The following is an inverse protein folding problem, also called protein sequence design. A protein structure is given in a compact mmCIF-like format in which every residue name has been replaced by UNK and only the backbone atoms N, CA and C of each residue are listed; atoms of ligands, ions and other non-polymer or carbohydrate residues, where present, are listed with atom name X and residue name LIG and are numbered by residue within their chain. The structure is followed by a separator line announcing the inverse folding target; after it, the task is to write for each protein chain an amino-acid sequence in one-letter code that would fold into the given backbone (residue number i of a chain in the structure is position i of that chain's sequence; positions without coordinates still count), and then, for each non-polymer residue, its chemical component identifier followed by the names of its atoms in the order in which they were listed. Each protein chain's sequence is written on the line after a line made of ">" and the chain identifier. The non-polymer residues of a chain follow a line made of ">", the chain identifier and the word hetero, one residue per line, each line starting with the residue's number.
data_IF_413677059020
#
_entry.id   IF_413677059020
#
_cell.length_a   1.000
_cell.length_b   1.000
_cell.length_c   1.000
_cell.angle_alpha   90.00
_cell.angle_beta   90.00
_cell.angle_gamma   90.00
#
_symmetry.space_group_name_H-M   'P 1'
#
loop_
_entity.id
_entity.type
_entity.pdbx_description
1 polymer ?
#
# COMPACT_ATOMS: atom_id res chain seq x y z
N UNK A 1 8.49 33.68 -7.79
CA UNK A 1 8.42 34.29 -6.34
C UNK A 1 8.98 33.19 -5.67
N UNK A 2 10.10 34.08 -5.32
CA UNK A 2 11.45 33.42 -4.12
C UNK A 2 10.27 33.42 -2.74
N UNK A 3 10.46 32.53 -2.33
CA UNK A 3 9.51 32.63 -1.02
C UNK A 3 11.04 33.39 -0.04
N UNK A 4 10.92 34.20 1.16
CA UNK A 4 11.17 34.13 2.44
C UNK A 4 11.81 32.90 3.34
N UNK A 5 12.86 33.14 3.98
CA UNK A 5 13.11 32.15 5.10
C UNK A 5 12.22 31.98 5.86
N UNK A 6 11.18 32.62 6.02
CA UNK A 6 9.82 32.05 7.15
C UNK A 6 9.10 30.88 6.00
N UNK A 7 8.72 31.31 4.71
CA UNK A 7 8.20 30.39 3.64
C UNK A 7 8.60 29.35 3.71
N UNK A 8 10.59 29.51 3.35
CA UNK A 8 10.84 28.12 3.21
C UNK A 8 10.70 26.93 4.27
N UNK A 9 10.75 27.41 5.26
CA UNK A 9 10.77 26.58 6.53
C UNK A 9 9.49 25.97 6.79
N UNK A 10 8.61 26.83 6.54
CA UNK A 10 6.96 26.12 6.23
C UNK A 10 6.76 25.41 5.72
N UNK A 11 6.93 25.52 4.06
CA UNK A 11 6.98 24.40 3.82
C UNK A 11 7.70 23.06 3.81
N UNK A 12 9.35 23.17 4.34
CA UNK A 12 10.12 22.25 4.96
C UNK A 12 9.21 21.32 6.06
N UNK A 13 8.75 22.07 6.99
CA UNK A 13 8.31 21.61 8.43
C UNK A 13 6.84 21.13 7.56
N UNK A 14 6.14 21.70 6.67
CA UNK A 14 4.64 20.85 5.85
C UNK A 14 5.35 19.43 5.46
N UNK A 15 6.48 19.26 4.93
CA UNK A 15 7.11 18.23 3.80
C UNK A 15 6.94 16.92 4.97
N UNK A 16 7.85 17.53 6.41
CA UNK A 16 8.15 16.69 7.28
C UNK A 16 6.98 16.35 8.04
N UNK A 17 5.88 16.97 8.11
CA UNK A 17 4.65 16.88 8.73
C UNK A 17 4.07 15.37 7.84
N UNK A 18 4.12 15.43 6.56
CA UNK A 18 3.54 14.58 5.58
C UNK A 18 3.91 13.58 5.46
N UNK A 19 5.72 13.60 5.33
CA UNK A 19 7.00 12.14 5.45
C UNK A 19 6.19 11.44 6.75
N UNK A 20 6.34 12.26 7.78
CA UNK A 20 6.00 11.34 9.05
C UNK A 20 4.58 10.71 8.99
N UNK A 21 3.44 11.60 8.62
CA UNK A 21 1.89 10.57 8.74
C UNK A 21 2.24 9.20 7.80
N UNK A 22 3.08 9.41 6.59
CA UNK A 22 3.25 8.43 5.75
C UNK A 22 3.97 7.34 5.97
N UNK A 23 4.70 7.81 7.07
CA UNK A 23 5.52 6.43 7.81
C UNK A 23 4.92 5.84 8.68
N UNK A 24 4.47 6.59 9.52
CA UNK A 24 3.13 6.11 10.55
C UNK A 24 1.58 5.13 10.18
N UNK A 25 1.28 5.79 8.79
CA UNK A 25 0.90 4.81 7.96
C UNK A 25 0.75 3.64 7.55
N UNK A 26 2.43 3.87 7.02
CA UNK A 26 3.21 2.69 6.30
C UNK A 26 2.91 1.43 7.59
N UNK A 27 3.70 1.67 8.81
CA UNK A 27 3.66 0.82 10.28
C UNK A 27 2.39 -0.25 10.34
N UNK A 28 1.51 1.10 9.94
CA UNK A 28 0.11 0.24 10.61
C UNK A 28 -0.37 -0.58 9.26
N UNK A 29 0.00 -0.43 8.37
CA UNK A 29 -0.30 -1.16 7.23
C UNK A 29 0.11 -2.52 7.46
N UNK A 30 2.01 -2.16 7.82
CA UNK A 30 3.08 -3.31 8.01
C UNK A 30 2.19 -4.42 9.14
N UNK A 31 1.80 -3.45 10.52
CA UNK A 31 0.68 -4.32 11.38
C UNK A 31 -0.54 -4.90 10.96
N UNK A 32 -1.12 -4.49 10.20
CA UNK A 32 -2.47 -5.36 9.68
C UNK A 32 -2.00 -6.01 8.42
N UNK A 33 -0.80 -6.52 8.09
CA UNK A 33 -1.22 -7.48 6.96
C UNK A 33 -0.53 -8.48 7.73
N UNK A 34 -0.64 -8.28 9.29
CA UNK A 34 -0.41 -9.70 10.26
C UNK A 34 -1.25 -10.24 10.23
N UNK A 35 -2.84 -9.63 10.53
CA UNK A 35 -3.98 -9.86 10.99
C UNK A 35 -4.89 -10.95 9.74
N UNK A 36 -5.91 -11.76 10.39
CA UNK A 36 -6.51 -12.50 9.30
C UNK A 36 -7.55 -12.33 8.34
N UNK A 37 -7.94 -10.81 8.48
CA UNK A 37 -8.59 -9.92 8.06
C UNK A 37 -8.20 -8.96 7.24
N UNK A 38 -6.78 -9.10 7.24
CA UNK A 38 -6.06 -7.43 6.86
C UNK A 38 -6.17 -7.42 5.47
N UNK A 39 -6.67 -8.06 4.36
CA UNK A 39 -6.63 -7.47 3.18
C UNK A 39 -7.83 -5.89 3.05
N UNK A 40 -8.64 -5.60 3.40
CA UNK A 40 -9.70 -5.05 3.40
C UNK A 40 -9.11 -3.86 4.14
N UNK A 41 -8.29 -3.50 5.61
CA UNK A 41 -7.96 -2.87 6.15
C UNK A 41 -6.76 -2.10 5.41
N UNK A 42 -5.89 -2.96 4.63
CA UNK A 42 -4.52 -2.67 4.56
C UNK A 42 -4.92 -1.56 3.30
N UNK A 43 -5.78 -2.17 2.45
CA UNK A 43 -6.60 -1.61 1.41
C UNK A 43 -6.48 -0.25 1.85
N UNK A 44 -7.69 0.00 2.74
CA UNK A 44 -7.68 1.67 2.96
C UNK A 44 -6.66 2.47 3.48
N UNK A 45 -5.79 1.72 4.52
CA UNK A 45 -4.84 2.63 4.58
C UNK A 45 -3.48 2.66 3.51
N UNK A 46 -3.97 1.63 2.70
CA UNK A 46 -3.38 1.69 1.38
C UNK A 46 -3.28 3.39 0.59
N UNK A 47 -5.38 3.24 0.71
CA UNK A 47 -5.67 4.58 -0.20
C UNK A 47 -5.21 6.18 0.73
N UNK A 48 -5.20 5.69 2.24
CA UNK A 48 -5.33 7.01 2.91
C UNK A 48 -3.68 7.43 2.74
N UNK A 49 -2.58 6.48 2.56
CA UNK A 49 -1.33 6.89 2.37
C UNK A 49 -1.11 7.08 1.25
N UNK A 50 -1.75 7.02 -0.43
CA UNK A 50 -1.92 7.39 -1.24
C UNK A 50 -2.27 9.21 -1.60
N UNK A 51 -3.12 9.52 -0.71
CA UNK A 51 -3.74 10.77 -0.42
C UNK A 51 -2.74 11.53 0.00
N UNK A 52 -2.26 11.17 1.00
CA UNK A 52 -0.98 11.89 1.69
C UNK A 52 0.19 12.22 0.46
N UNK A 53 0.29 10.91 0.42
CA UNK A 53 1.45 11.02 -1.13
C UNK A 53 1.16 12.32 -1.90
N UNK A 54 -0.38 12.20 -2.45
CA UNK A 54 -0.82 12.92 -3.40
C UNK A 54 -0.58 14.89 -2.66
N UNK A 55 -0.35 14.83 -1.25
CA UNK A 55 -0.80 16.11 -1.11
C UNK A 55 0.95 16.50 -0.70
N UNK A 56 2.13 15.95 -0.40
CA UNK A 56 3.35 15.79 -0.07
C UNK A 56 3.53 16.32 -1.92
N UNK A 57 3.12 16.07 -3.03
CA UNK A 57 3.41 15.65 -4.53
C UNK A 57 3.24 17.67 -4.90
N UNK A 58 1.92 17.72 -3.72
CA UNK A 58 1.53 19.44 -4.48
C UNK A 58 2.39 20.28 -3.32
N UNK A 59 3.02 19.78 -2.32
CA UNK A 59 3.79 20.77 -1.38
C UNK A 59 5.24 20.56 -2.16
N UNK A 60 5.41 20.56 -3.29
CA UNK A 60 6.44 20.33 -4.06
C UNK A 60 6.29 20.27 -5.13
N UNK A 61 6.41 21.53 -5.49
CA UNK A 61 6.29 22.63 -6.96
C UNK A 61 7.05 23.53 -7.24
N UNK A 62 8.08 23.97 -6.80
CA UNK A 62 9.08 25.07 -7.85
C UNK A 62 10.31 24.53 -7.73
N UNK A 63 10.78 24.49 -9.25
CA UNK A 63 12.09 24.89 -9.54
C UNK A 63 13.13 24.67 -8.86
N UNK A 64 12.70 26.08 -7.81
CA UNK A 64 13.63 26.27 -6.99
C UNK A 64 13.93 25.97 -5.67
N UNK A 65 13.41 24.93 -5.51
CA UNK A 65 13.00 23.71 -3.90
C UNK A 65 13.80 22.87 -3.90
N UNK A 66 14.39 22.70 -4.79
CA UNK A 66 15.19 21.33 -4.76
C UNK A 66 16.22 21.05 -3.76
N UNK A 67 15.64 20.39 -2.97
CA UNK A 67 16.05 19.27 -2.02
C UNK A 67 17.68 19.66 -1.83
N UNK A 68 18.44 19.52 -3.09
CA UNK A 68 19.86 19.38 -2.59
C UNK A 68 20.51 20.96 -2.82
N UNK A 69 19.71 21.78 -3.66
CA UNK A 69 20.22 23.24 -3.07
C UNK A 69 19.68 24.02 -1.72
N UNK A 70 18.64 22.94 -1.11
CA UNK A 70 18.33 23.78 0.35
C UNK A 70 19.20 23.10 1.66
N UNK A 71 19.73 22.14 1.57
CA UNK A 71 20.90 21.36 1.89
C UNK A 71 22.08 22.04 1.50
N UNK A 72 22.39 23.07 1.07
CA UNK A 72 24.00 23.75 0.72
C UNK A 72 23.53 24.85 1.27
N UNK A 73 22.22 25.56 1.57
CA UNK A 73 21.82 26.61 1.86
C UNK A 73 22.76 27.54 2.89
N UNK A 74 22.95 28.96 2.77
CA UNK A 74 23.47 29.19 3.65
C UNK A 74 23.31 29.51 5.13
N UNK A 75 21.99 29.60 5.03
CA UNK A 75 21.29 29.78 6.40
C UNK A 75 21.03 28.57 7.46
N UNK A 76 21.77 28.27 8.16
CA UNK A 76 21.85 26.98 8.79
C UNK A 76 20.31 26.32 9.12
N UNK A 77 19.59 27.06 9.94
CA UNK A 77 17.85 26.42 10.39
C UNK A 77 17.59 25.93 8.77
N UNK A 78 18.12 26.17 7.67
CA UNK A 78 17.55 25.88 6.65
C UNK A 78 18.21 24.36 6.61
N UNK A 79 19.46 24.72 6.28
CA UNK A 79 20.04 23.55 5.94
C UNK A 79 19.67 22.15 6.93
N UNK A 80 19.19 22.29 8.48
CA UNK A 80 18.81 21.52 9.17
C UNK A 80 17.69 20.95 8.85
N UNK A 81 16.24 22.10 8.43
CA UNK A 81 14.90 21.52 8.38
C UNK A 81 15.25 20.83 6.87
N UNK A 82 16.29 21.01 5.64
CA UNK A 82 16.33 20.10 4.60
C UNK A 82 17.13 18.62 4.94
N UNK A 83 17.67 19.26 6.09
CA UNK A 83 18.63 17.48 6.33
C UNK A 83 17.29 16.50 7.16
N UNK A 84 16.40 17.07 7.80
CA UNK A 84 15.47 16.35 8.39
C UNK A 84 14.40 15.70 7.26
N UNK A 85 13.79 16.91 6.23
CA UNK A 85 13.11 16.21 5.11
C UNK A 85 14.00 15.28 4.83
N UNK A 86 14.97 15.34 4.03
CA UNK A 86 15.79 14.24 3.58
C UNK A 86 15.65 12.81 4.10
N UNK A 87 16.64 12.60 5.29
CA UNK A 87 16.39 11.85 6.55
C UNK A 87 14.92 10.57 6.43
N UNK A 88 13.73 11.77 6.75
CA UNK A 88 12.68 11.09 6.79
C UNK A 88 11.87 10.52 5.39
N UNK A 89 12.56 11.34 4.38
CA UNK A 89 12.25 10.92 3.07
C UNK A 89 12.57 9.23 2.56
N UNK A 90 14.02 8.94 2.64
CA UNK A 90 14.84 8.03 2.65
C UNK A 90 14.29 6.98 3.53
N UNK A 91 13.99 7.37 4.63
CA UNK A 91 13.29 6.21 5.70
C UNK A 91 11.81 5.37 4.90
N UNK A 92 10.87 6.67 4.61
CA UNK A 92 9.71 6.26 3.81
C UNK A 92 10.20 5.50 2.20
N UNK A 93 11.00 5.88 1.72
CA UNK A 93 11.58 4.76 0.47
C UNK A 93 12.09 3.29 1.28
N UNK A 94 12.51 3.10 1.83
CA UNK A 94 13.20 2.41 2.60
C UNK A 94 11.65 1.09 3.34
N UNK A 95 11.19 2.25 4.04
CA UNK A 95 9.70 1.47 4.59
C UNK A 95 8.84 0.80 3.35
N UNK A 96 8.70 1.91 1.50
CA UNK A 96 8.07 1.48 0.86
C UNK A 96 8.65 -0.25 -0.10
N UNK A 97 9.80 -0.27 0.30
CA UNK A 97 10.48 -1.58 0.27
C UNK A 97 9.77 -2.73 0.66
N UNK A 98 9.88 -2.64 1.82
CA UNK A 98 9.20 -3.24 2.98
C UNK A 98 7.59 -3.90 2.62
N UNK A 99 6.83 -2.28 2.47
CA UNK A 99 5.52 -2.40 1.91
C UNK A 99 4.86 -3.57 0.76
N UNK A 100 6.02 -3.35 0.15
CA UNK A 100 6.17 -3.71 -1.68
C UNK A 100 5.92 -5.38 -1.17
N UNK A 101 7.11 -6.24 -0.39
CA UNK A 101 7.18 -7.39 -0.64
C UNK A 101 5.98 -7.58 0.44
N UNK A 102 5.49 -7.14 1.54
CA UNK A 102 4.25 -7.37 1.90
C UNK A 102 3.12 -7.52 1.10
N UNK A 103 2.95 -6.32 0.33
CA UNK A 103 2.16 -6.77 -0.39
C UNK A 103 2.17 -8.06 -1.45
N UNK A 104 3.19 -8.45 -1.81
CA UNK A 104 3.52 -9.66 -2.71
C UNK A 104 3.31 -10.99 -2.54
N UNK A 105 3.53 -10.24 -0.65
CA UNK A 105 3.38 -11.99 0.25
C UNK A 105 1.42 -12.01 0.28
N UNK A 106 0.80 -11.02 0.73
CA UNK A 106 -0.47 -10.76 0.66
C UNK A 106 -0.81 -11.31 -0.18
N UNK A 107 -0.88 -11.43 -1.30
CA UNK A 107 -1.30 -11.67 -2.86
C UNK A 107 -0.56 -12.73 -3.03
N UNK A 108 0.17 -13.53 -2.64
CA UNK A 108 0.21 -15.17 -2.92
C UNK A 108 -0.98 -15.72 -1.67
N UNK A 109 -0.93 -15.27 -0.61
CA UNK A 109 -1.98 -15.90 0.63
C UNK A 109 -3.18 -16.01 0.00
N UNK A 110 -3.52 -15.22 -0.94
CA UNK A 110 -5.40 -14.89 -1.72
C UNK A 110 -4.95 -15.68 -2.52
N UNK A 111 -3.86 -16.00 -3.44
CA UNK A 111 -3.96 -17.04 -4.35
C UNK A 111 -3.97 -18.66 -3.63
N UNK A 112 -3.15 -19.03 -2.98
CA UNK A 112 -3.31 -20.13 -2.65
C UNK A 112 -4.56 -20.34 -2.04
N UNK A 113 -5.11 -19.33 -1.33
CA UNK A 113 -6.48 -19.45 -0.47
C UNK A 113 -7.69 -20.01 -1.53
N UNK A 114 -8.00 -18.89 -3.30
CA UNK A 114 -8.46 -19.42 -3.62
C UNK A 114 -8.56 -20.92 -4.47
N UNK A 115 -6.97 -20.85 -4.91
CA UNK A 115 -6.57 -22.50 -5.45
C UNK A 115 -7.30 -23.35 -4.64
N UNK A 116 -7.22 -23.13 -3.38
CA UNK A 116 -7.50 -24.34 -2.09
C UNK A 116 -9.41 -24.34 -2.24
N UNK A 117 -9.98 -22.98 -2.22
CA UNK A 117 -11.46 -22.92 -2.51
C UNK A 117 -11.93 -23.60 -4.10
N UNK A 118 -10.92 -23.60 -4.92
CA UNK A 118 -11.48 -24.01 -6.59
C UNK A 118 -11.21 -25.69 -6.26
N UNK A 119 -10.07 -26.51 -5.60
CA UNK A 119 -10.04 -27.68 -5.75
C UNK A 119 -10.89 -28.44 -4.66
N UNK A 120 -11.27 -27.88 -3.54
CA UNK A 120 -12.87 -28.21 -2.71
C UNK A 120 -13.87 -27.87 -3.17
N UNK A 121 -13.95 -27.17 -4.61
CA UNK A 121 -15.39 -26.71 -4.95
C UNK A 121 -15.04 -28.10 -6.56
N UNK A 122 -14.20 -28.44 -6.71
CA UNK A 122 -13.94 -29.59 -7.82
C UNK A 122 -14.14 -30.82 -7.11
N UNK A 123 -14.22 -31.38 -5.79
CA UNK A 123 -14.37 -32.05 -5.00
C UNK A 123 -15.94 -32.48 -4.87
N UNK A 124 -16.46 -31.11 -4.33
CA UNK A 124 -17.62 -31.05 -4.25
C UNK A 124 -18.29 -31.27 -5.45
N UNK A 125 -18.28 -31.04 -6.46
CA UNK A 125 -18.27 -31.43 -8.37
C UNK A 125 -18.59 -32.79 -8.54
N UNK A 126 -17.02 -33.39 -7.93
CA UNK A 126 -16.98 -34.67 -8.25
C UNK A 126 -18.08 -36.03 -7.17
N UNK A 127 -18.32 -35.31 -5.80
CA UNK A 127 -19.31 -35.98 -4.87
C UNK A 127 -20.59 -35.97 -5.32
N UNK A 128 -20.91 -34.39 -5.62
CA UNK A 128 -22.76 -34.33 -6.40
C UNK A 128 -22.69 -35.19 -7.82
N UNK A 129 -21.80 -35.66 -8.14
CA UNK A 129 -22.12 -36.53 -9.65
C UNK A 129 -22.38 -37.79 -9.32
N UNK A 130 -21.90 -38.39 -7.87
CA UNK A 130 -21.97 -39.63 -7.09
C UNK A 130 -23.09 -39.76 -6.89
N UNK A 131 -24.37 -38.94 -6.67
CA UNK A 131 -25.32 -39.22 -5.86
C UNK A 131 -26.56 -39.71 -6.97
N UNK A 132 -26.60 -40.70 -7.77
CA UNK A 132 -27.47 -41.34 -8.20
C UNK A 132 -28.51 -41.80 -7.50
N UNK A 133 -30.06 -41.53 -7.91
CA UNK A 133 -30.80 -41.51 -7.45
C UNK A 133 -31.74 -42.59 -8.91
N UNK A 134 -31.22 -43.75 -8.59
CA UNK A 134 -32.23 -44.84 -9.75
C UNK A 134 -33.32 -44.82 -9.59
N UNK A 135 -34.47 -44.00 -9.89
CA UNK A 135 -35.73 -44.39 -10.43
C UNK A 135 -36.44 -43.96 -11.51
N UNK A 136 -36.84 -45.01 -12.31
CA UNK A 136 -37.90 -45.05 -12.68
C UNK A 136 -37.79 -43.82 -14.04
N UNK A 137 -37.18 -44.84 -15.31
CA UNK A 137 -38.04 -44.90 -16.28
C UNK A 137 -37.95 -46.18 -17.33
N UNK A 138 -38.34 -47.03 -17.55
CA UNK A 138 -38.11 -48.09 -18.27
C UNK A 138 -37.67 -48.02 -19.83
N UNK A 139 -37.47 -48.78 -19.96
CA UNK A 139 -37.33 -48.82 -21.49
C UNK A 139 -38.52 -48.95 -22.41
N UNK A 140 -38.61 -48.29 -23.71
CA UNK A 140 -39.58 -48.65 -24.89
C UNK A 140 -38.72 -48.34 -26.00
N UNK A 141 -37.48 -48.96 -26.53
CA UNK A 141 -37.25 -49.29 -27.75
C UNK A 141 -38.46 -50.53 -28.67
N UNK A 142 -39.09 -49.28 -29.70
CA UNK A 142 -39.30 -50.47 -30.49
C UNK A 142 -38.74 -50.36 -31.72
N UNK A 143 -37.46 -51.38 -31.69
CA UNK A 143 -37.13 -51.88 -32.84
C UNK A 143 -35.94 -52.82 -32.81
#
# INVERSE_FOLDING_TARGET
>A
MSLDKEGLLAVLHTQQGLLKRMSDLGEDILRAAGEEDAVQRVMTLSDTRKEVFEQLREVMSPEDLRLAALLDHPDPEIRDAAGQVKDQFEAVMEQDRRLQQTFVNLLGKVGDTLLGLQQSLKVEKTYRQGGGTPDGVFFDRRR
#
